data_IF_133959656393
#
_entry.id   IF_133959656393
#
_cell.length_a   1.000
_cell.length_b   1.000
_cell.length_c   1.000
_cell.angle_alpha   90.00
_cell.angle_beta   90.00
_cell.angle_gamma   90.00
#
_symmetry.space_group_name_H-M   'P 1'
#
loop_
_entity.id
_entity.type
_entity.pdbx_description
1 polymer ?
#
# COMPACT_ATOMS: atom_id res chain seq x y z
N UNK A 1 -8.09 16.61 2.63
CA UNK A 1 -7.08 15.89 3.52
C UNK A 1 -6.13 15.33 2.80
N UNK A 2 -4.48 15.92 3.18
CA UNK A 2 -3.57 15.35 2.63
C UNK A 2 -2.94 14.04 3.03
N UNK A 3 -3.33 12.78 2.97
CA UNK A 3 -2.63 12.15 3.60
C UNK A 3 -1.52 11.54 2.97
N UNK A 4 0.00 11.29 3.63
CA UNK A 4 1.11 10.42 3.16
C UNK A 4 1.01 8.72 3.30
N UNK A 5 0.55 8.14 1.99
CA UNK A 5 0.32 7.16 1.91
C UNK A 5 1.58 6.11 1.01
N UNK A 6 1.80 5.15 1.82
CA UNK A 6 2.88 4.04 0.74
C UNK A 6 1.95 3.22 0.71
N UNK A 7 2.43 2.37 -0.36
CA UNK A 7 1.84 1.44 -1.08
C UNK A 7 2.93 0.36 -1.58
N UNK A 8 3.07 -0.81 -2.05
CA UNK A 8 3.66 -1.90 -2.34
C UNK A 8 1.88 -2.67 -3.17
N UNK A 9 2.60 -2.98 -4.17
CA UNK A 9 1.85 -3.76 -5.28
C UNK A 9 2.86 -5.25 -5.41
N UNK A 10 2.21 -6.27 -5.76
CA UNK A 10 3.57 -7.31 -5.79
C UNK A 10 2.70 -8.23 -6.45
N UNK A 11 3.06 -9.25 -7.31
CA UNK A 11 2.33 -10.52 -7.72
C UNK A 11 3.38 -11.21 -8.66
N UNK A 12 3.16 -12.65 -8.20
CA UNK A 12 4.16 -13.78 -8.70
C UNK A 12 3.92 -14.15 -9.91
N UNK A 13 3.01 -13.20 -11.19
CA UNK A 13 3.10 -14.51 -12.28
C UNK A 13 3.33 -13.12 -13.40
N UNK A 14 3.13 -11.79 -12.88
CA UNK A 14 3.76 -10.76 -14.35
C UNK A 14 3.42 -9.61 -13.42
N UNK A 15 4.38 -8.65 -15.03
CA UNK A 15 4.97 -6.98 -14.86
C UNK A 15 3.23 -6.36 -14.66
N UNK A 16 2.16 -7.12 -15.34
CA UNK A 16 1.05 -6.41 -16.05
C UNK A 16 0.45 -6.11 -14.52
N UNK A 17 -0.46 -7.36 -13.97
CA UNK A 17 -1.06 -7.21 -12.75
C UNK A 17 -0.74 -5.70 -11.77
N UNK A 18 0.64 -5.84 -11.38
CA UNK A 18 1.84 -5.42 -10.57
C UNK A 18 1.33 -3.72 -10.84
N UNK A 19 1.90 -3.07 -12.54
CA UNK A 19 1.67 -1.99 -13.06
C UNK A 19 0.14 -1.40 -12.98
N UNK A 20 -0.62 -2.08 -13.69
CA UNK A 20 -2.15 -1.82 -13.55
C UNK A 20 -2.60 -1.86 -11.86
N UNK A 21 -2.40 -2.97 -10.99
CA UNK A 21 -2.77 -1.91 -9.96
C UNK A 21 -2.25 -0.82 -9.12
N UNK A 22 -0.48 -0.64 -9.65
CA UNK A 22 0.03 0.87 -9.36
C UNK A 22 -0.69 2.02 -9.70
N UNK A 23 -1.15 1.95 -11.51
CA UNK A 23 -1.84 2.98 -12.34
C UNK A 23 -3.00 3.28 -11.35
N UNK A 24 -3.75 2.07 -10.55
CA UNK A 24 -4.76 2.12 -10.42
C UNK A 24 -4.81 2.78 -9.00
N UNK A 25 -3.71 2.33 -8.53
CA UNK A 25 -3.98 3.28 -6.81
C UNK A 25 -3.40 4.99 -7.44
N UNK A 26 -2.17 5.53 -8.22
CA UNK A 26 -1.93 6.47 -8.68
C UNK A 26 -3.28 7.36 -8.83
N UNK A 27 -4.20 6.83 -9.68
CA UNK A 27 -5.41 7.51 -10.52
C UNK A 27 -6.48 7.74 -8.76
N UNK A 28 -6.24 6.78 -7.63
CA UNK A 28 -7.15 6.85 -6.49
C UNK A 28 -6.10 7.91 -5.63
N UNK A 29 -5.09 7.71 -5.50
CA UNK A 29 -4.74 8.92 -4.66
C UNK A 29 -4.83 10.09 -5.19
N UNK A 30 -4.91 10.10 -6.83
CA UNK A 30 -5.08 11.42 -7.58
C UNK A 30 -6.39 12.27 -7.01
N UNK A 31 -7.47 11.14 -7.16
CA UNK A 31 -8.47 12.00 -7.20
C UNK A 31 -8.88 11.85 -5.66
N UNK A 32 -8.20 11.29 -4.44
CA UNK A 32 -8.80 11.90 -3.22
C UNK A 32 -7.55 12.60 -2.72
N UNK A 33 -6.61 12.90 -4.00
CA UNK A 33 -5.63 13.91 -3.14
C UNK A 33 -4.55 13.70 -2.00
N UNK A 34 -4.64 12.05 -2.31
CA UNK A 34 -3.46 11.42 -1.50
C UNK A 34 -1.87 11.81 -1.85
N UNK A 35 -1.15 12.19 -1.14
CA UNK A 35 0.34 12.32 -1.23
C UNK A 35 0.80 10.22 -1.18
N UNK A 36 0.96 10.11 -2.40
CA UNK A 36 1.11 8.06 -2.36
C UNK A 36 2.70 7.82 -3.42
N UNK A 37 3.28 7.53 -2.54
CA UNK A 37 4.68 6.58 -3.57
C UNK A 37 4.31 5.18 -3.77
N UNK A 38 4.11 4.82 -4.59
CA UNK A 38 4.06 2.98 -5.35
C UNK A 38 5.59 2.63 -5.49
N UNK A 39 5.40 1.40 -5.08
CA UNK A 39 6.52 0.56 -4.68
C UNK A 39 6.03 -0.80 -6.11
N UNK A 40 6.81 -1.11 -6.68
CA UNK A 40 5.90 -2.43 -7.21
C UNK A 40 7.63 -3.52 -7.18
N UNK A 41 6.91 -4.82 -7.01
CA UNK A 41 7.50 -6.00 -6.58
C UNK A 41 7.15 -7.17 -7.68
N UNK A 42 8.02 -7.04 -8.64
CA UNK A 42 7.72 -8.45 -9.74
C UNK A 42 8.64 -8.89 -10.70
N UNK A 43 8.21 -9.84 -11.36
CA UNK A 43 9.63 -10.78 -12.10
C UNK A 43 10.81 -9.82 -12.31
N UNK A 44 10.34 -8.46 -12.54
CA UNK A 44 11.81 -7.85 -12.97
C UNK A 44 12.53 -7.38 -11.34
N UNK A 45 12.00 -7.92 -10.97
CA UNK A 45 12.38 -6.85 -9.15
C UNK A 45 11.48 -5.77 -8.35
N UNK A 46 12.82 -5.37 -7.68
CA UNK A 46 12.02 -4.23 -6.84
C UNK A 46 11.83 -2.72 -7.72
N UNK A 47 10.70 -2.18 -8.13
CA UNK A 47 11.06 -0.40 -8.38
C UNK A 47 10.29 0.19 -7.44
N UNK A 48 11.19 1.86 -7.77
CA UNK A 48 10.38 2.86 -6.81
C UNK A 48 10.24 2.64 -5.62
N UNK A 49 11.41 1.72 -5.11
CA UNK A 49 11.66 0.96 -3.71
C UNK A 49 11.47 2.61 -2.59
N UNK A 50 10.23 2.07 -1.64
CA UNK A 50 9.94 3.47 -0.49
C UNK A 50 11.19 2.72 0.32
N UNK A 51 11.41 4.24 0.63
CA UNK A 51 12.67 4.67 1.59
C UNK A 51 12.58 4.42 2.67
N UNK A 52 13.35 4.66 3.55
CA UNK A 52 12.90 4.71 5.07
C UNK A 52 12.53 6.04 5.63
N UNK A 53 12.70 7.07 4.55
CA UNK A 53 12.01 8.57 5.00
C UNK A 53 10.57 8.74 4.19
N UNK A 54 10.29 7.99 3.56
CA UNK A 54 8.97 7.13 2.65
C UNK A 54 8.18 6.94 4.10
N UNK A 55 8.41 5.84 4.91
CA UNK A 55 8.29 5.02 6.01
C UNK A 55 7.85 6.21 6.62
N UNK A 56 8.72 7.04 7.21
CA UNK A 56 8.62 7.79 8.31
C UNK A 56 7.74 8.95 8.46
N UNK A 57 7.17 9.21 7.55
CA UNK A 57 6.10 10.18 7.08
C UNK A 57 4.87 9.69 6.06
N UNK A 58 5.17 8.22 6.43
CA UNK A 58 3.74 7.08 5.81
C UNK A 58 2.58 7.34 6.76
N UNK A 59 1.27 7.72 6.83
CA UNK A 59 0.28 7.50 7.74
C UNK A 59 -0.41 6.16 7.74
N UNK A 60 -0.25 5.81 6.40
CA UNK A 60 -1.09 4.27 6.38
C UNK A 60 -0.12 3.70 4.59
N UNK A 61 0.00 2.44 5.72
CA UNK A 61 0.89 1.42 4.17
C UNK A 61 -0.19 0.74 3.37
N UNK A 62 -0.30 0.95 2.54
CA UNK A 62 -1.22 -0.11 1.22
C UNK A 62 -0.29 -1.54 0.97
N UNK A 63 -0.71 -2.28 1.41
CA UNK A 63 -0.26 -3.33 0.61
C UNK A 63 -1.06 -4.38 -0.22
N UNK A 64 -1.03 -4.70 -1.55
CA UNK A 64 -1.73 -4.47 -2.57
C UNK A 64 -0.82 -5.64 -3.02
N UNK A 65 -1.05 -7.08 -2.36
CA UNK A 65 -0.50 -8.01 -3.27
C UNK A 65 -0.73 -9.39 -3.10
N UNK A 66 -0.30 -10.74 -3.93
CA UNK A 66 -0.85 -11.57 -3.67
C UNK A 66 -0.07 -12.80 -3.44
N UNK A 67 1.50 -12.02 -2.98
CA UNK A 67 2.47 -12.64 -2.38
C UNK A 67 2.96 -11.74 -1.26
N UNK A 68 4.30 -12.77 -0.94
CA UNK A 68 4.84 -11.73 0.66
C UNK A 68 5.65 -11.35 -0.53
N UNK A 69 5.49 -10.04 0.03
CA UNK A 69 6.62 -8.59 0.14
C UNK A 69 8.21 -9.19 0.08
N UNK A 70 8.79 -8.25 -0.60
CA UNK A 70 9.99 -8.65 -0.04
C UNK A 70 10.19 -7.17 1.07
N UNK A 71 10.99 -7.57 1.93
CA UNK A 71 11.35 -6.95 3.59
C UNK A 71 9.78 -6.29 4.24
N UNK A 72 8.64 -7.47 4.58
CA UNK A 72 7.82 -6.84 5.37
C UNK A 72 8.15 -5.88 6.63
N UNK A 73 8.79 -6.18 7.23
CA UNK A 73 9.29 -5.79 8.69
C UNK A 73 9.33 -4.13 8.73
N UNK A 74 9.62 -3.47 7.79
CA UNK A 74 9.84 -2.32 7.61
C UNK A 74 8.75 -1.19 7.72
N UNK A 75 7.36 -1.96 7.41
CA UNK A 75 6.51 -1.87 7.88
C UNK A 75 5.53 -1.49 8.77
N UNK A 76 6.22 -2.52 10.02
CA UNK A 76 5.65 -2.86 11.70
C UNK A 76 5.91 -1.56 12.41
N UNK A 77 4.88 -1.49 13.05
CA UNK A 77 4.43 -0.11 13.84
C UNK A 77 3.22 0.43 12.78
N UNK A 78 3.18 0.77 11.62
CA UNK A 78 2.64 1.29 10.74
C UNK A 78 1.29 0.88 10.62
N UNK A 79 0.03 1.53 10.43
CA UNK A 79 -1.13 1.46 10.04
C UNK A 79 -1.73 0.44 8.42
N UNK A 80 -1.20 -0.66 8.36
CA UNK A 80 -0.95 -1.16 7.19
C UNK A 80 -2.32 -2.14 6.92
N UNK A 81 -3.05 -1.45 5.67
CA UNK A 81 -4.36 -2.15 4.86
C UNK A 81 -3.88 -3.16 4.12
N UNK A 82 -4.06 -4.31 3.93
CA UNK A 82 -3.52 -5.12 3.06
C UNK A 82 -4.70 -5.96 2.30
N UNK A 83 -4.63 -6.10 0.90
CA UNK A 83 -6.04 -6.81 -0.01
C UNK A 83 -5.20 -7.37 -1.20
N UNK A 84 -5.81 -8.31 -1.85
CA UNK A 84 -5.17 -9.06 -3.09
C UNK A 84 -5.23 -7.91 -4.13
N UNK A 85 -4.31 -8.29 -5.49
CA UNK A 85 -4.69 -7.02 -6.68
C UNK A 85 -5.51 -7.50 -7.27
N UNK A 86 -6.62 -8.83 -7.69
CA UNK A 86 -7.64 -8.76 -7.55
C UNK A 86 -8.59 -8.20 -7.06
N UNK A 87 -8.90 -8.16 -6.15
CA UNK A 87 -9.88 -7.56 -5.01
C UNK A 87 -9.84 -5.90 -5.41
N UNK A 88 -8.56 -5.54 -5.11
CA UNK A 88 -8.22 -4.34 -5.70
C UNK A 88 -8.69 -3.59 -7.39
N UNK A 89 -8.36 -4.09 -7.91
CA UNK A 89 -8.52 -3.89 -9.68
C UNK A 89 -10.27 -3.91 -9.72
N UNK A 90 -10.72 -5.32 -9.08
CA UNK A 90 -12.50 -5.29 -9.26
C UNK A 90 -13.11 -4.00 -8.36
N UNK A 91 -12.44 -3.52 -7.00
CA UNK A 91 -13.16 -2.51 -6.20
C UNK A 91 -12.13 -1.91 -5.87
N UNK A 92 -12.04 -0.48 -5.77
CA UNK A 92 -10.29 -0.19 -5.91
C UNK A 92 -11.01 1.17 -4.63
N UNK A 93 -12.44 1.23 -4.61
CA UNK A 93 -13.49 2.28 -3.48
C UNK A 93 -12.79 2.01 -2.17
N UNK A 94 -12.72 0.40 -2.21
CA UNK A 94 -13.00 -0.29 -0.13
C UNK A 94 -11.49 0.03 0.05
N UNK A 95 -10.30 0.88 -0.91
CA UNK A 95 -9.28 1.00 -0.25
C UNK A 95 -9.56 2.51 0.16
N UNK A 96 -10.47 3.03 0.04
CA UNK A 96 -10.40 4.67 -0.11
C UNK A 96 -11.08 4.18 1.68
N UNK A 97 -12.14 3.11 1.46
CA UNK A 97 -13.18 3.36 2.75
C UNK A 97 -11.99 3.26 4.08
N UNK A 98 -11.41 2.34 3.71
CA UNK A 98 -10.60 1.31 4.37
C UNK A 98 -9.59 2.35 5.37
N UNK A 99 -9.18 3.32 4.21
CA UNK A 99 -7.76 4.59 4.79
C UNK A 99 -8.36 5.52 5.47
N UNK A 100 -10.04 5.92 5.02
CA UNK A 100 -10.92 6.61 5.75
C UNK A 100 -11.11 5.63 7.39
N UNK A 101 -11.71 4.79 7.65
CA UNK A 101 -12.01 4.10 8.74
C UNK A 101 -10.57 3.85 9.49
N UNK A 102 -8.90 3.75 9.18
CA UNK A 102 -8.48 3.49 10.03
C UNK A 102 -7.80 4.79 10.39
N UNK A 103 -7.69 5.48 9.54
CA UNK A 103 -7.60 7.04 9.84
C UNK A 103 -8.21 7.87 11.44
N UNK A 104 -9.22 7.13 11.31
CA UNK A 104 -10.00 7.38 12.71
C UNK A 104 -10.27 6.90 13.45
N UNK A 105 -9.42 5.56 13.96
CA UNK A 105 -9.63 4.66 14.85
C UNK A 105 -8.18 5.21 15.60
N UNK A 106 -7.82 5.18 16.91
CA UNK A 106 -6.78 5.22 17.67
C UNK A 106 -5.85 3.51 17.60
N UNK A 107 -4.63 4.35 16.67
CA UNK A 107 -3.53 3.05 16.82
C UNK A 107 -3.02 2.60 18.31
N UNK A 108 -2.92 1.50 18.59
CA UNK A 108 -3.22 0.57 19.73
C UNK A 108 -2.27 -0.80 19.68
N UNK A 109 -0.78 -0.42 19.91
CA UNK A 109 0.02 -1.49 20.24
C UNK A 109 0.20 -1.70 21.58
N UNK A 110 -0.34 -3.06 21.26
CA UNK A 110 0.26 -3.97 23.00
C UNK A 110 1.11 -4.97 22.53
N UNK A 111 2.37 -4.83 22.73
CA UNK A 111 3.41 -5.66 23.14
C UNK A 111 3.40 -6.47 24.22
N UNK A 112 3.18 -8.24 23.71
CA UNK A 112 2.66 -9.15 25.47
C UNK A 112 4.33 -9.43 25.29
N UNK A 113 4.59 -10.28 26.92
CA UNK A 113 6.00 -10.88 26.95
C UNK A 113 6.11 -11.81 26.27
#
# INVERSE_FOLDING_TARGET
>A
MDFNIVAVTACVSGVAHTYMAAERLEKVGHHEKWHLKVETQGALGVENRITAEDIARAEVVLLVTDIEIDDPQRFRGLRTIKTSIKSFLLQPQQIVEAVKSIMKKPVVYVELP
#
